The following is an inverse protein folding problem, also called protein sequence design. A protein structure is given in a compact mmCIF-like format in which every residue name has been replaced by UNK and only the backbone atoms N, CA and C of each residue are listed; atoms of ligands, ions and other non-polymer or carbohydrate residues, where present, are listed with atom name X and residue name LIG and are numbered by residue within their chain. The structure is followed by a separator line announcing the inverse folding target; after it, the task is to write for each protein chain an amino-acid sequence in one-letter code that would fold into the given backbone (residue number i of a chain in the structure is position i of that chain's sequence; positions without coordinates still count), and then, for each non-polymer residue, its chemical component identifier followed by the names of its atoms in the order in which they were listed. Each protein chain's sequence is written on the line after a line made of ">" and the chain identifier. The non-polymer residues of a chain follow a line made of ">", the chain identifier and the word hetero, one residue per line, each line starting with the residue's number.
data_IF_582834155247
#
_entry.id   IF_582834155247
#
_cell.length_a   1.000
_cell.length_b   1.000
_cell.length_c   1.000
_cell.angle_alpha   90.00
_cell.angle_beta   90.00
_cell.angle_gamma   90.00
#
_symmetry.space_group_name_H-M   'P 1'
#
loop_
_entity.id
_entity.type
_entity.pdbx_description
1 polymer ?
#
# COMPACT_ATOMS: atom_id res chain seq x y z
N UNK A 1 26.71 -15.10 -7.06
CA UNK A 1 26.95 -16.06 -5.66
C UNK A 1 26.17 -15.09 -4.33
N UNK A 2 25.33 -14.31 -4.57
CA UNK A 2 24.63 -13.31 -3.90
C UNK A 2 23.29 -13.24 -3.14
N UNK A 3 22.77 -14.25 -4.15
CA UNK A 3 21.17 -14.39 -3.79
C UNK A 3 20.90 -15.81 -2.81
N UNK A 4 21.85 -16.71 -2.66
CA UNK A 4 21.49 -17.69 -1.57
C UNK A 4 21.29 -17.27 -0.02
N UNK A 5 22.32 -15.66 0.53
CA UNK A 5 21.82 -15.14 2.03
C UNK A 5 20.18 -14.66 1.65
N UNK A 6 19.77 -13.90 0.78
CA UNK A 6 18.41 -13.37 0.54
C UNK A 6 17.14 -14.63 0.62
N UNK A 7 17.45 -15.61 -0.26
CA UNK A 7 16.34 -16.29 -0.15
C UNK A 7 16.49 -17.42 1.20
N UNK A 8 17.75 -17.61 2.07
CA UNK A 8 17.65 -18.24 3.55
C UNK A 8 17.20 -17.38 4.50
N UNK A 9 17.70 -15.85 4.04
CA UNK A 9 16.27 -14.64 5.44
C UNK A 9 14.95 -14.44 4.82
N UNK A 10 14.69 -14.95 3.62
CA UNK A 10 13.40 -14.88 2.90
C UNK A 10 12.35 -15.98 3.63
N UNK A 11 13.20 -17.35 3.49
CA UNK A 11 12.74 -18.49 4.14
C UNK A 11 13.20 -18.83 5.82
N UNK A 12 13.80 -18.25 5.94
CA UNK A 12 13.48 -17.79 8.08
C UNK A 12 12.71 -16.79 8.17
N UNK A 13 12.19 -15.96 7.29
CA UNK A 13 11.12 -15.22 7.94
C UNK A 13 9.95 -15.52 7.37
N UNK A 14 9.73 -16.27 6.56
CA UNK A 14 8.21 -17.05 6.35
C UNK A 14 8.35 -18.29 7.32
N UNK A 15 9.14 -18.95 8.08
CA UNK A 15 8.75 -19.94 8.59
C UNK A 15 9.09 -19.15 10.55
N UNK A 16 9.20 -18.09 10.62
CA UNK A 16 9.11 -16.99 11.65
C UNK A 16 7.44 -16.90 11.73
N UNK A 17 7.26 -16.39 10.55
CA UNK A 17 5.79 -16.04 10.35
C UNK A 17 4.62 -17.16 10.78
N UNK A 18 4.98 -18.11 10.35
CA UNK A 18 4.11 -19.36 10.43
C UNK A 18 4.43 -19.77 11.92
N UNK A 19 4.96 -19.43 13.07
CA UNK A 19 4.65 -19.91 14.64
C UNK A 19 4.19 -18.57 15.37
N UNK A 20 4.07 -17.67 14.70
CA UNK A 20 3.59 -16.89 15.51
C UNK A 20 1.27 -16.54 15.38
N UNK A 21 1.25 -17.49 14.45
CA UNK A 21 -0.02 -17.45 14.37
C UNK A 21 -1.04 -18.17 15.25
N UNK A 22 -0.64 -19.29 15.96
CA UNK A 22 -1.63 -19.70 17.24
C UNK A 22 -1.57 -18.61 18.63
N UNK A 23 -2.76 -17.76 17.98
CA UNK A 23 -3.58 -16.81 19.15
C UNK A 23 -5.35 -16.96 18.75
N UNK A 24 -6.08 -17.88 19.75
CA UNK A 24 -7.12 -17.78 19.64
C UNK A 24 -8.34 -17.00 18.93
N UNK A 25 -9.57 -17.02 18.37
CA UNK A 25 -10.50 -15.91 18.75
C UNK A 25 -10.74 -15.87 19.53
N UNK A 26 -10.22 -14.99 20.62
CA UNK A 26 -11.21 -14.57 21.48
C UNK A 26 -12.12 -13.47 21.43
N UNK A 27 -12.90 -13.58 20.93
CA UNK A 27 -14.13 -12.47 20.33
C UNK A 27 -15.04 -11.72 21.77
N UNK A 28 -14.27 -10.37 21.75
CA UNK A 28 -14.79 -9.55 22.83
C UNK A 28 -16.24 -8.80 22.43
N UNK A 29 -17.12 -7.88 23.24
CA UNK A 29 -18.40 -7.45 22.65
C UNK A 29 -17.76 -6.23 22.03
N UNK A 30 -18.64 -5.90 20.79
CA UNK A 30 -18.85 -4.50 20.28
C UNK A 30 -19.06 -3.52 21.04
N UNK A 31 -18.40 -3.22 21.86
CA UNK A 31 -18.80 -1.68 22.42
C UNK A 31 -18.46 -0.22 22.17
N UNK A 32 -19.60 0.95 21.96
CA UNK A 32 -19.63 1.53 21.38
C UNK A 32 -18.30 2.66 21.32
N UNK A 33 -17.66 3.62 20.65
CA UNK A 33 -16.79 4.14 20.61
C UNK A 33 -16.90 5.17 21.56
N UNK A 34 -16.06 5.30 23.14
CA UNK A 34 -16.36 6.41 23.83
C UNK A 34 -14.91 7.26 23.37
N UNK A 35 -15.19 8.39 23.66
CA UNK A 35 -13.84 9.20 23.20
C UNK A 35 -12.56 8.76 23.78
N UNK A 36 -12.73 8.70 24.85
CA UNK A 36 -11.55 7.33 25.29
C UNK A 36 -10.54 6.64 24.37
N UNK A 37 -11.61 5.73 23.13
CA UNK A 37 -11.51 4.83 22.61
C UNK A 37 -10.57 4.83 21.23
N UNK A 38 -11.10 6.50 20.51
CA UNK A 38 -10.10 7.62 19.59
C UNK A 38 -8.86 7.82 20.25
N UNK A 39 -8.46 8.17 21.29
CA UNK A 39 -6.97 8.51 21.83
C UNK A 39 -6.41 7.18 21.22
N UNK A 40 -6.86 6.18 22.29
CA UNK A 40 -5.75 4.59 22.03
C UNK A 40 -5.96 4.10 20.75
N UNK A 41 -6.57 4.11 19.87
CA UNK A 41 -6.66 3.68 18.74
C UNK A 41 -5.64 4.42 17.88
N UNK A 42 -5.67 5.80 18.18
CA UNK A 42 -4.67 6.83 17.36
C UNK A 42 -3.17 6.33 17.93
N UNK A 43 -3.30 5.98 19.32
CA UNK A 43 -1.61 5.77 19.88
C UNK A 43 -1.27 4.35 19.26
N UNK A 44 -2.33 3.13 19.17
CA UNK A 44 -2.04 1.83 18.46
C UNK A 44 -1.40 1.95 17.51
N UNK A 45 -2.05 3.02 16.40
CA UNK A 45 -1.36 3.00 15.27
C UNK A 45 0.04 3.58 14.81
N UNK A 46 -0.02 4.60 16.48
CA UNK A 46 1.12 5.31 16.72
C UNK A 46 2.81 4.29 16.74
N UNK A 47 2.47 3.22 17.78
CA UNK A 47 3.09 2.31 18.03
C UNK A 47 3.40 1.73 17.55
N UNK A 48 2.62 1.09 16.41
CA UNK A 48 2.21 0.11 15.22
C UNK A 48 3.38 0.80 14.31
N UNK A 49 3.22 1.88 13.73
CA UNK A 49 4.33 2.89 12.90
C UNK A 49 5.49 3.31 13.45
N UNK A 50 5.63 2.96 14.67
CA UNK A 50 7.23 3.20 15.07
C UNK A 50 8.02 1.87 14.31
N UNK A 51 7.58 0.29 13.92
CA UNK A 51 7.97 -0.26 13.68
C UNK A 51 8.48 -0.27 12.10
N UNK A 52 7.93 0.63 11.66
CA UNK A 52 7.85 0.45 10.37
C UNK A 52 9.32 1.77 9.31
N UNK A 53 9.77 1.90 8.20
CA UNK A 53 10.77 2.42 8.03
C UNK A 53 10.26 4.01 7.92
N UNK A 54 9.15 4.28 7.99
CA UNK A 54 8.78 5.44 7.54
C UNK A 54 7.51 6.03 8.56
N UNK A 55 7.83 6.30 10.09
CA UNK A 55 6.43 5.89 10.63
C UNK A 55 5.82 7.50 10.72
N UNK A 56 6.39 8.36 10.30
CA UNK A 56 5.68 9.69 9.99
C UNK A 56 4.78 9.26 8.90
N UNK A 57 4.94 9.02 8.02
CA UNK A 57 3.96 8.49 6.64
C UNK A 57 3.17 7.41 7.24
N UNK A 58 3.55 6.70 7.61
CA UNK A 58 2.95 5.93 8.56
C UNK A 58 1.31 6.26 9.41
N UNK A 59 1.70 7.29 10.14
CA UNK A 59 0.63 7.51 11.03
C UNK A 59 -0.49 8.53 10.40
N UNK A 60 0.28 9.64 9.22
CA UNK A 60 -0.16 10.37 8.48
C UNK A 60 -1.20 9.40 7.57
N UNK A 61 -1.18 8.32 7.16
CA UNK A 61 -1.39 7.47 6.19
C UNK A 61 -2.30 6.83 6.81
N UNK A 62 -2.79 6.50 8.15
CA UNK A 62 -3.81 5.66 8.57
C UNK A 62 -4.74 6.29 10.16
N UNK A 63 -4.02 7.40 10.31
CA UNK A 63 -4.64 7.98 11.41
C UNK A 63 -6.19 8.69 10.85
N UNK A 64 -6.45 8.92 9.74
CA UNK A 64 -7.92 9.32 9.55
C UNK A 64 -8.81 7.84 9.72
N UNK A 65 -7.93 6.51 9.88
CA UNK A 65 -8.54 5.26 9.67
C UNK A 65 -8.45 4.63 11.04
N UNK A 66 -8.49 5.74 12.21
CA UNK A 66 -7.93 4.56 13.34
C UNK A 66 -9.14 4.02 14.15
N UNK A 67 -11.14 4.64 13.98
CA UNK A 67 -11.85 3.88 14.22
C UNK A 67 -11.91 2.96 13.41
N UNK A 68 -11.49 2.58 12.26
CA UNK A 68 -11.81 1.23 11.42
C UNK A 68 -10.64 0.25 11.95
N UNK A 69 -9.76 0.63 12.62
CA UNK A 69 -8.58 -0.47 13.10
C UNK A 69 -8.90 -0.96 14.16
N UNK A 70 -8.91 -0.24 15.07
CA UNK A 70 -10.30 -0.31 16.89
C UNK A 70 -9.30 -1.23 17.53
N UNK A 71 -7.72 -1.10 17.54
CA UNK A 71 -6.72 -1.59 18.56
C UNK A 71 -6.35 -3.01 17.78
N UNK A 72 -6.37 -3.40 16.17
CA UNK A 72 -6.68 -4.21 15.92
C UNK A 72 -5.48 -4.75 14.57
N UNK A 73 -4.37 -5.53 15.13
CA UNK A 73 -2.85 -5.75 13.75
C UNK A 73 -3.44 -6.36 12.46
N UNK A 74 -4.76 -7.21 12.46
CA UNK A 74 -4.84 -8.01 11.68
C UNK A 74 -5.97 -6.53 10.61
N UNK A 75 -6.87 -6.07 11.17
CA UNK A 75 -7.76 -4.74 10.67
C UNK A 75 -6.66 -3.58 10.25
N UNK A 76 -5.55 -3.18 10.93
CA UNK A 76 -4.32 -2.15 10.67
C UNK A 76 -3.95 -2.39 9.22
N UNK A 77 -3.35 -3.73 9.16
CA UNK A 77 -3.03 -4.30 8.04
C UNK A 77 -4.08 -4.12 6.47
N UNK A 78 -4.99 -4.63 6.58
CA UNK A 78 -6.25 -4.68 5.62
C UNK A 78 -6.80 -2.94 5.12
N UNK A 79 -6.52 -2.43 6.22
CA UNK A 79 -6.67 -0.73 5.95
C UNK A 79 -5.18 -0.08 5.09
N UNK A 80 -4.12 -0.63 5.75
CA UNK A 80 -3.24 -0.62 5.21
C UNK A 80 -2.87 -0.66 3.61
N UNK A 81 -3.51 -2.39 3.13
CA UNK A 81 -3.19 -2.59 2.21
C UNK A 81 -4.26 -1.53 0.97
N UNK A 82 -5.86 -1.66 1.86
CA UNK A 82 -6.79 -0.69 0.84
C UNK A 82 -5.90 0.81 0.82
N UNK A 83 -5.57 1.43 1.93
CA UNK A 83 -4.97 2.63 1.14
C UNK A 83 -4.02 2.87 0.28
N UNK A 84 -3.10 1.52 0.32
CA UNK A 84 -1.85 1.50 -0.73
C UNK A 84 -2.28 1.15 -1.84
N UNK A 85 -3.20 0.47 -2.46
CA UNK A 85 -4.52 -0.25 -3.49
C UNK A 85 -4.77 1.59 -4.04
N UNK A 86 -5.85 2.06 -3.31
CA UNK A 86 -6.00 3.13 -3.67
C UNK A 86 -5.07 4.22 -3.71
N UNK A 87 -3.82 4.31 -3.33
CA UNK A 87 -2.85 5.47 -3.83
C UNK A 87 -2.44 5.07 -5.48
N UNK A 88 -1.93 3.72 -5.00
CA UNK A 88 -1.79 3.47 -6.46
C UNK A 88 -2.45 3.33 -7.65
N UNK A 89 -3.87 2.99 -7.87
CA UNK A 89 -4.94 3.21 -8.44
C UNK A 89 -5.09 4.69 -9.01
N UNK A 90 -4.63 5.57 -7.94
CA UNK A 90 -5.09 7.15 -8.66
C UNK A 90 -3.54 7.93 -9.55
N UNK A 91 -2.36 7.08 -8.96
CA UNK A 91 -1.36 7.02 -9.70
C UNK A 91 -0.99 6.90 -11.08
N UNK A 92 -1.80 5.60 -11.15
CA UNK A 92 -1.94 4.59 -12.38
C UNK A 92 -2.65 5.75 -13.29
N UNK A 93 -4.05 6.54 -12.48
CA UNK A 93 -4.67 7.37 -13.48
C UNK A 93 -3.96 9.06 -13.82
N UNK A 94 -2.95 9.38 -12.85
CA UNK A 94 -1.92 10.30 -12.95
C UNK A 94 -1.13 10.20 -13.85
N UNK A 95 -0.67 9.13 -14.59
CA UNK A 95 0.07 8.77 -14.61
C UNK A 95 -0.05 8.63 -16.59
N UNK A 96 -1.31 8.22 -16.94
CA UNK A 96 -1.97 8.46 -17.64
C UNK A 96 -2.28 9.48 -18.25
N UNK A 97 -2.75 10.44 -17.36
CA UNK A 97 -3.34 11.94 -18.10
C UNK A 97 -1.84 12.60 -18.26
N UNK A 98 -0.77 12.88 -17.81
CA UNK A 98 0.11 12.81 -17.38
C UNK A 98 0.72 12.51 -18.78
N UNK A 99 0.84 11.33 -19.34
CA UNK A 99 1.11 10.74 -20.73
C UNK A 99 0.90 11.35 -22.20
N UNK A 100 -0.84 11.56 -21.77
CA UNK A 100 -1.34 12.36 -23.22
C UNK A 100 -0.85 13.72 -23.60
N UNK A 101 -0.74 14.38 -22.10
CA UNK A 101 0.46 15.57 -22.32
C UNK A 101 1.16 15.52 -23.05
N UNK A 102 2.30 14.54 -22.69
CA UNK A 102 3.29 14.45 -23.30
C UNK A 102 3.39 13.92 -25.13
N UNK A 103 2.45 13.54 -25.26
CA UNK A 103 1.99 12.88 -26.28
C UNK A 103 1.68 13.89 -26.73
N UNK A 104 1.16 15.11 -26.88
CA UNK A 104 0.04 16.06 -27.76
C UNK A 104 1.57 17.32 -27.37
N UNK A 105 2.48 17.23 -26.84
CA UNK A 105 3.60 18.40 -26.80
C UNK A 105 4.40 18.01 -27.85
N UNK A 106 4.73 16.36 -27.72
CA UNK A 106 5.63 15.90 -29.13
C UNK A 106 5.36 16.08 -30.18
N UNK A 107 4.01 16.20 -30.11
CA UNK A 107 2.90 16.25 -31.61
C UNK A 107 2.70 17.66 -32.46
N UNK A 108 2.72 18.78 -31.14
CA UNK A 108 3.32 20.32 -31.36
C UNK A 108 4.82 20.97 -32.13
N UNK A 109 5.61 20.08 -32.18
CA UNK A 109 7.07 19.87 -31.78
C UNK A 109 7.38 19.59 -33.30
N UNK A 110 6.92 18.78 -34.11
CA UNK A 110 7.50 18.34 -35.16
C UNK A 110 6.45 18.37 -36.64
N UNK A 111 6.62 18.60 -37.76
CA UNK A 111 6.04 17.99 -39.10
C UNK A 111 7.09 16.94 -39.73
N UNK A 112 6.38 15.94 -38.75
CA UNK A 112 7.11 14.82 -39.83
C UNK A 112 6.11 13.41 -39.72
N UNK A 113 6.20 12.57 -41.02
CA UNK A 113 5.33 11.56 -41.28
C UNK A 113 4.77 10.73 -39.84
N UNK A 114 4.09 10.80 -39.29
CA UNK A 114 3.93 9.37 -38.29
C UNK A 114 3.27 8.11 -39.20
N UNK A 115 4.45 7.31 -39.32
CA UNK A 115 4.10 5.71 -40.09
C UNK A 115 4.21 5.08 -38.62
N UNK A 116 2.87 4.49 -38.66
CA UNK A 116 3.09 3.29 -37.04
C UNK A 116 3.96 2.40 -36.52
N UNK A 117 3.73 3.29 -34.92
CA UNK A 117 4.57 2.49 -34.27
C UNK A 117 3.90 2.43 -32.94
N UNK A 118 2.20 3.13 -32.83
CA UNK A 118 1.73 2.86 -31.30
C UNK A 118 0.79 1.79 -31.26
N UNK A 119 1.30 0.94 -31.61
CA UNK A 119 0.50 -0.46 -31.73
C UNK A 119 0.87 -1.48 -30.95
N UNK A 120 2.56 -0.85 -30.28
CA UNK A 120 3.10 -1.74 -29.33
C UNK A 120 3.04 -1.32 -27.47
N UNK A 121 2.05 -0.40 -27.27
CA UNK A 121 2.00 0.09 -26.19
C UNK A 121 0.74 -0.47 -24.99
N UNK A 122 -0.46 -1.06 -25.87
CA UNK A 122 -1.60 -1.67 -25.51
C UNK A 122 -1.66 -3.17 -25.17
N UNK A 123 -0.47 -3.78 -25.34
CA UNK A 123 -0.37 -5.66 -25.48
C UNK A 123 0.22 -5.88 -24.24
N UNK A 124 1.09 -5.32 -23.59
CA UNK A 124 2.55 -5.46 -22.65
C UNK A 124 1.94 -5.50 -21.03
N UNK A 125 1.05 -4.84 -21.03
CA UNK A 125 0.54 -5.23 -19.33
C UNK A 125 -0.93 -6.36 -18.93
N UNK A 126 -0.84 -7.39 -19.84
CA UNK A 126 -1.92 -8.37 -19.56
C UNK A 126 -0.66 -9.75 -20.14
N UNK A 127 0.52 -9.84 -19.82
CA UNK A 127 0.98 -10.46 -20.29
C UNK A 127 2.35 -11.28 -18.61
#
# INVERSE_FOLDING_TARGET
>A
MRILPFLSLLTFFLAACSAAVVDPPSAAPASAPTPSTAANDSEFIRTSCETTLYPELCYHSLAGYANAVQQDPGRLARVAIGVSLSRAARMTIYLANVSRQVDYSADHRQPWPSTTASLSSATRWTR
#
